data_IF_944695420164
#
_entry.id   IF_944695420164
#
_cell.length_a   1.000
_cell.length_b   1.000
_cell.length_c   1.000
_cell.angle_alpha   90.00
_cell.angle_beta   90.00
_cell.angle_gamma   90.00
#
_symmetry.space_group_name_H-M   'P 1'
#
loop_
_entity.id
_entity.type
_entity.pdbx_description
1 polymer ?
#
# COMPACT_ATOMS: atom_id res chain seq x y z
N UNK A 1 -8.72 20.79 -3.33
CA UNK A 1 -7.48 21.87 -3.83
C UNK A 1 -6.34 21.45 -4.45
N UNK A 2 -5.40 20.26 -4.37
CA UNK A 2 -4.73 19.58 -4.45
C UNK A 2 -4.43 18.78 -5.85
N UNK A 3 -6.06 18.42 -6.28
CA UNK A 3 -6.18 17.74 -7.41
C UNK A 3 -6.49 18.91 -8.72
N UNK A 4 -7.63 19.56 -7.66
CA UNK A 4 -7.95 21.05 -8.88
C UNK A 4 -6.71 21.95 -9.15
N UNK A 5 -5.57 21.23 -8.48
CA UNK A 5 -4.51 22.51 -9.05
C UNK A 5 -3.61 21.43 -10.00
N UNK A 6 -4.03 20.19 -10.50
CA UNK A 6 -2.79 19.76 -11.59
C UNK A 6 -2.75 20.30 -12.72
N UNK A 7 -1.94 19.79 -13.40
CA UNK A 7 -1.66 20.76 -14.64
C UNK A 7 -2.28 19.88 -15.62
N UNK A 8 -2.09 18.60 -15.30
CA UNK A 8 -3.00 17.89 -16.66
C UNK A 8 -4.53 18.26 -16.60
N UNK A 9 -5.18 18.60 -17.95
CA UNK A 9 -6.18 19.14 -17.84
C UNK A 9 -7.33 17.92 -18.02
N UNK A 10 -6.95 16.49 -18.66
CA UNK A 10 -7.70 15.57 -19.18
C UNK A 10 -8.26 14.58 -18.33
N UNK A 11 -8.65 14.68 -16.87
CA UNK A 11 -9.43 14.35 -15.90
C UNK A 11 -10.90 14.53 -15.24
N UNK A 12 -11.13 13.08 -14.60
CA UNK A 12 -12.31 13.62 -13.96
C UNK A 12 -12.31 12.66 -12.63
N UNK A 13 -12.46 13.53 -11.33
CA UNK A 13 -12.24 13.37 -10.05
C UNK A 13 -13.77 12.60 -9.78
N UNK A 14 -13.63 11.24 -9.27
CA UNK A 14 -14.73 11.21 -8.45
C UNK A 14 -14.68 10.83 -6.62
N UNK A 15 -15.50 11.68 -6.09
CA UNK A 15 -15.23 11.76 -5.20
C UNK A 15 -16.44 10.95 -4.46
N UNK A 16 -15.84 9.86 -4.11
CA UNK A 16 -16.92 8.74 -3.27
C UNK A 16 -16.92 9.18 -1.77
N UNK A 17 -18.48 9.26 -1.29
CA UNK A 17 -18.63 10.00 0.26
C UNK A 17 -18.83 8.43 0.46
N UNK A 18 -18.25 7.73 1.42
CA UNK A 18 -19.00 6.51 2.74
C UNK A 18 -19.57 6.73 3.50
N UNK A 19 -20.61 7.45 3.68
CA UNK A 19 -21.45 7.22 4.71
C UNK A 19 -20.92 7.98 5.60
N UNK A 20 -20.43 8.96 5.19
CA UNK A 20 -20.13 9.88 6.61
C UNK A 20 -21.27 10.44 7.45
N UNK A 21 -21.11 10.80 8.75
CA UNK A 21 -22.17 11.20 9.36
C UNK A 21 -21.76 12.95 9.71
N UNK A 22 -20.43 13.62 9.03
CA UNK A 22 -20.26 14.50 9.47
C UNK A 22 -20.86 15.75 7.74
N UNK A 23 -19.91 16.59 7.78
CA UNK A 23 -20.27 17.69 6.57
C UNK A 23 -19.83 17.63 5.44
N UNK A 24 -19.19 15.70 5.13
CA UNK A 24 -18.25 15.83 3.89
C UNK A 24 -19.48 15.22 2.86
N UNK A 25 -20.33 14.76 3.09
CA UNK A 25 -21.32 15.03 2.08
C UNK A 25 -21.71 16.28 1.23
N UNK A 26 -22.09 17.10 2.05
CA UNK A 26 -22.21 18.39 1.95
C UNK A 26 -21.06 18.85 0.98
N UNK A 27 -19.86 18.92 1.43
CA UNK A 27 -18.62 19.64 1.08
C UNK A 27 -18.12 19.56 -0.31
N UNK A 28 -18.77 17.38 -0.83
CA UNK A 28 -18.20 16.63 -1.97
C UNK A 28 -19.45 17.65 -2.61
N UNK A 29 -20.97 17.71 -2.56
CA UNK A 29 -22.06 18.13 -3.24
C UNK A 29 -21.40 19.56 -4.03
N UNK A 30 -20.78 20.38 -3.37
CA UNK A 30 -20.49 21.63 -3.40
C UNK A 30 -19.08 21.72 -4.48
N UNK A 31 -18.25 21.05 -4.32
CA UNK A 31 -17.36 20.56 -4.76
C UNK A 31 -17.37 20.08 -6.69
N UNK A 32 -18.39 19.27 -6.36
CA UNK A 32 -19.20 18.74 -7.55
C UNK A 32 -19.71 19.99 -8.48
N UNK A 33 -20.90 20.51 -7.55
CA UNK A 33 -20.98 21.74 -8.43
C UNK A 33 -19.93 23.02 -9.06
N UNK A 34 -19.30 22.93 -8.22
CA UNK A 34 -17.98 24.17 -8.60
C UNK A 34 -17.22 23.77 -9.58
N UNK A 35 -16.77 22.62 -9.88
CA UNK A 35 -15.81 22.64 -11.20
C UNK A 35 -16.30 20.85 -11.42
N UNK A 36 -16.51 20.97 -12.92
CA UNK A 36 -17.27 20.55 -13.50
C UNK A 36 -16.33 18.99 -13.91
N UNK A 37 -14.87 18.78 -13.63
CA UNK A 37 -14.21 17.76 -13.38
C UNK A 37 -14.60 16.79 -12.41
N UNK A 38 -15.31 17.25 -11.22
CA UNK A 38 -15.34 16.49 -10.08
C UNK A 38 -16.66 16.08 -10.19
N UNK A 39 -17.04 14.55 -9.47
CA UNK A 39 -18.33 14.10 -9.69
C UNK A 39 -18.46 13.39 -8.56
N UNK A 40 -19.51 13.54 -7.81
CA UNK A 40 -19.67 13.42 -6.27
C UNK A 40 -20.56 11.97 -6.44
N UNK A 41 -20.25 11.13 -5.34
CA UNK A 41 -20.77 9.77 -5.40
C UNK A 41 -20.86 9.28 -3.78
N UNK A 42 -22.48 9.23 -3.44
CA UNK A 42 -22.66 8.98 -2.37
C UNK A 42 -22.89 7.63 -1.94
N UNK A 43 -22.45 6.72 -0.93
CA UNK A 43 -23.19 5.30 -0.68
C UNK A 43 -23.51 5.11 0.68
N UNK A 44 -23.74 4.13 1.44
CA UNK A 44 -24.00 3.55 2.62
C UNK A 44 -22.15 3.07 3.02
N UNK A 45 -22.23 3.00 4.25
CA UNK A 45 -20.74 3.08 4.50
C UNK A 45 -20.33 1.47 4.42
N UNK A 46 -19.60 1.23 3.68
CA UNK A 46 -18.73 0.10 3.23
C UNK A 46 -17.74 -0.46 3.06
N UNK A 47 -16.68 0.55 3.62
CA UNK A 47 -15.45 0.69 3.65
C UNK A 47 -14.44 1.26 2.40
N UNK A 48 -13.21 0.95 2.74
CA UNK A 48 -12.63 1.73 1.68
C UNK A 48 -12.21 0.45 0.15
N UNK A 49 -12.42 -0.32 0.63
CA UNK A 49 -12.23 -1.52 -0.99
C UNK A 49 -13.90 -0.73 -1.34
N UNK A 50 -14.92 -1.55 -1.28
CA UNK A 50 -15.76 -0.85 -2.00
C UNK A 50 -16.16 0.67 -2.40
N UNK A 51 -15.63 1.41 -1.41
CA UNK A 51 -15.56 3.14 -1.93
C UNK A 51 -14.57 3.02 -3.04
N UNK A 52 -13.25 2.40 -3.45
CA UNK A 52 -12.60 2.93 -4.43
C UNK A 52 -13.28 1.66 -5.37
N UNK A 53 -13.83 0.16 -5.22
CA UNK A 53 -14.33 -0.56 -6.36
C UNK A 53 -15.34 0.49 -7.21
N UNK A 54 -16.28 1.67 -6.17
CA UNK A 54 -17.41 2.14 -6.57
C UNK A 54 -16.35 3.30 -7.61
N UNK A 55 -15.78 4.12 -7.05
CA UNK A 55 -15.04 4.86 -7.76
C UNK A 55 -14.37 4.57 -9.38
N UNK A 56 -14.07 3.61 -9.23
CA UNK A 56 -13.09 2.70 -10.37
C UNK A 56 -14.84 2.23 -11.33
N UNK A 57 -15.98 1.64 -10.98
CA UNK A 57 -16.81 1.53 -12.01
C UNK A 57 -17.48 2.79 -12.07
N UNK A 58 -17.70 3.93 -11.83
CA UNK A 58 -17.93 5.07 -12.28
C UNK A 58 -17.15 5.87 -13.13
N UNK A 59 -15.82 5.61 -13.21
CA UNK A 59 -14.68 5.98 -13.73
C UNK A 59 -14.98 5.31 -15.52
N UNK A 60 -14.72 4.04 -15.02
CA UNK A 60 -15.21 3.22 -16.56
C UNK A 60 -16.56 3.56 -16.84
N UNK A 61 -17.37 3.74 -16.78
CA UNK A 61 -18.92 4.57 -16.77
C UNK A 61 -18.72 5.27 -17.69
N UNK A 62 -17.81 6.68 -17.41
CA UNK A 62 -16.86 7.65 -17.86
C UNK A 62 -16.06 7.44 -19.06
N UNK A 63 -15.51 6.45 -19.51
CA UNK A 63 -14.65 6.23 -20.01
C UNK A 63 -13.42 6.28 -19.79
N UNK A 64 -12.90 6.32 -18.47
CA UNK A 64 -11.88 6.52 -17.93
C UNK A 64 -10.86 5.03 -18.69
N UNK A 65 -9.29 5.69 -18.90
CA UNK A 65 -8.85 4.88 -19.52
C UNK A 65 -7.48 4.42 -18.19
N UNK A 66 -7.16 5.38 -17.56
CA UNK A 66 -6.42 5.18 -16.28
C UNK A 66 -7.14 5.71 -14.90
N UNK A 67 -6.56 4.94 -14.07
CA UNK A 67 -6.88 5.33 -12.87
C UNK A 67 -5.60 5.67 -11.55
N UNK A 68 -5.83 7.02 -11.00
CA UNK A 68 -5.08 7.06 -9.61
C UNK A 68 -6.07 7.17 -8.46
N UNK A 69 -5.74 7.05 -7.38
CA UNK A 69 -6.08 7.49 -6.14
C UNK A 69 -5.56 8.33 -5.20
N UNK A 70 -6.30 8.72 -4.57
CA UNK A 70 -6.09 10.00 -3.33
C UNK A 70 -6.80 9.83 -2.45
N UNK A 71 -6.06 9.58 -1.01
CA UNK A 71 -6.67 9.24 0.15
C UNK A 71 -7.44 10.80 0.35
N UNK A 72 -8.63 11.43 1.34
CA UNK A 72 -9.14 12.46 1.33
C UNK A 72 -7.89 13.30 1.97
N UNK A 73 -6.98 13.29 3.00
CA UNK A 73 -6.45 14.28 3.92
C UNK A 73 -4.59 14.20 3.04
N UNK A 74 -4.43 14.19 2.63
CA UNK A 74 -3.72 13.66 1.32
C UNK A 74 -3.31 14.82 0.37
N UNK A 75 -2.21 14.67 -0.33
CA UNK A 75 -2.43 16.05 -1.16
C UNK A 75 -1.67 15.13 -2.53
N UNK A 76 -2.02 15.69 -4.23
CA UNK A 76 -0.73 15.71 -4.78
C UNK A 76 0.25 16.64 -5.54
N UNK A 77 1.04 16.34 -5.21
CA UNK A 77 2.40 17.25 -6.49
C UNK A 77 1.59 17.65 -7.75
N UNK A 78 1.84 19.16 -8.30
CA UNK A 78 0.90 19.95 -9.07
C UNK A 78 1.02 18.92 -10.52
N UNK A 79 2.46 18.35 -10.81
CA UNK A 79 2.67 17.52 -11.84
C UNK A 79 2.37 15.94 -11.48
N UNK A 80 1.95 15.78 -11.05
CA UNK A 80 1.92 13.96 -10.75
C UNK A 80 0.62 13.44 -11.56
N UNK A 81 -0.52 13.73 -11.98
CA UNK A 81 -0.94 13.14 -13.26
C UNK A 81 0.32 13.28 -14.57
N UNK A 82 0.42 14.51 -15.07
CA UNK A 82 0.87 14.49 -16.00
C UNK A 82 2.38 13.92 -16.28
N UNK A 83 3.25 14.06 -15.31
CA UNK A 83 4.24 13.35 -15.26
C UNK A 83 4.09 11.43 -15.29
N UNK A 84 3.07 10.90 -14.32
CA UNK A 84 2.85 9.56 -15.08
C UNK A 84 2.26 9.22 -15.95
N UNK A 85 1.64 9.96 -16.45
CA UNK A 85 0.46 9.79 -17.70
C UNK A 85 1.80 10.06 -18.78
N UNK A 86 2.81 10.65 -18.86
CA UNK A 86 4.07 10.91 -19.63
C UNK A 86 4.86 9.80 -19.75
N UNK A 87 4.75 8.93 -18.11
CA UNK A 87 5.82 7.85 -18.18
C UNK A 87 5.19 6.51 -18.86
N UNK A 88 3.62 6.73 -18.62
CA UNK A 88 2.75 5.52 -19.26
C UNK A 88 3.01 5.16 -21.10
N UNK A 89 2.55 6.51 -21.35
CA UNK A 89 2.55 6.99 -22.45
C UNK A 89 4.18 7.08 -23.39
N UNK A 90 4.78 7.18 -22.68
CA UNK A 90 6.53 7.09 -23.36
C UNK A 90 6.98 5.74 -23.33
N UNK A 91 6.58 4.59 -21.75
CA UNK A 91 7.15 3.43 -21.72
C UNK A 91 6.11 2.71 -22.62
N UNK A 92 5.08 2.57 -23.25
CA UNK A 92 4.13 1.81 -23.55
C UNK A 92 3.72 0.62 -22.02
N UNK A 93 4.01 1.09 -20.93
CA UNK A 93 3.32 0.05 -19.76
C UNK A 93 2.05 0.63 -19.18
N UNK A 94 1.35 -0.01 -18.92
CA UNK A 94 -0.16 0.01 -17.96
C UNK A 94 0.50 0.11 -16.79
N UNK A 95 1.32 1.18 -16.53
CA UNK A 95 1.48 1.25 -14.64
C UNK A 95 2.87 2.24 -14.78
N UNK A 96 2.39 2.75 -14.19
CA UNK A 96 3.43 4.12 -13.57
C UNK A 96 3.14 4.09 -11.99
N UNK A 97 4.10 4.59 -11.08
CA UNK A 97 4.68 4.76 -10.09
C UNK A 97 5.80 6.01 -9.35
N UNK A 98 5.45 6.75 -9.17
CA UNK A 98 6.79 7.98 -8.10
C UNK A 98 6.26 7.74 -6.40
N UNK A 99 7.82 8.37 -6.28
CA UNK A 99 8.00 8.84 -4.67
C UNK A 99 6.80 9.15 -4.24
N UNK A 100 7.06 9.58 -2.37
CA UNK A 100 6.34 10.17 -1.94
C UNK A 100 7.41 10.55 -0.97
N UNK A 101 6.67 11.44 0.21
CA UNK A 101 7.11 12.16 1.33
C UNK A 101 5.88 12.46 2.29
N UNK A 102 6.13 12.53 3.47
CA UNK A 102 5.51 13.02 4.52
C UNK A 102 5.34 13.92 5.26
N UNK A 103 4.61 14.60 5.46
CA UNK A 103 4.21 16.14 6.38
C UNK A 103 3.44 16.04 7.30
N UNK A 104 3.19 16.76 8.29
CA UNK A 104 2.09 17.17 9.15
C UNK A 104 1.60 17.63 9.20
N UNK A 105 2.10 19.69 9.69
CA UNK A 105 1.72 20.64 9.50
C UNK A 105 2.02 21.44 8.26
N UNK A 106 3.35 21.40 7.74
CA UNK A 106 3.70 21.89 6.69
C UNK A 106 4.34 21.13 5.36
N UNK A 107 3.36 21.45 4.18
CA UNK A 107 3.30 20.77 3.06
C UNK A 107 4.83 21.12 2.64
N UNK A 108 6.20 19.79 2.47
CA UNK A 108 7.05 19.83 1.80
C UNK A 108 7.00 20.98 0.47
N UNK A 109 8.19 21.63 0.10
CA UNK A 109 7.77 22.15 -1.18
C UNK A 109 8.47 21.34 -2.17
N UNK A 110 7.42 21.30 -3.42
CA UNK A 110 7.30 20.63 -4.59
C UNK A 110 8.84 20.64 -4.93
N UNK A 111 9.32 19.54 -5.69
CA UNK A 111 10.48 19.68 -6.53
C UNK A 111 10.30 19.55 -8.11
N UNK A 112 10.97 20.16 -8.97
CA UNK A 112 10.46 19.98 -10.24
C UNK A 112 10.13 17.85 -10.72
N UNK A 113 9.05 17.99 -11.30
CA UNK A 113 8.75 16.96 -11.82
C UNK A 113 10.22 16.31 -12.69
N UNK A 114 10.64 14.93 -12.88
CA UNK A 114 11.58 14.39 -13.67
C UNK A 114 11.40 14.65 -15.17
N UNK A 115 11.68 14.46 -16.08
CA UNK A 115 11.64 14.46 -17.52
C UNK A 115 11.59 12.92 -17.79
N UNK A 116 11.95 11.77 -17.17
CA UNK A 116 12.46 10.60 -17.64
C UNK A 116 12.01 9.65 -16.38
N UNK A 117 11.57 8.70 -16.92
CA UNK A 117 11.05 7.65 -16.03
C UNK A 117 11.97 6.28 -16.15
N UNK A 118 12.07 5.72 -15.27
CA UNK A 118 12.97 4.35 -14.61
C UNK A 118 11.95 3.07 -15.78
N UNK A 119 12.65 2.45 -16.34
CA UNK A 119 11.87 1.28 -16.39
C UNK A 119 12.37 -0.03 -15.34
N UNK A 120 11.26 -0.36 -14.80
CA UNK A 120 11.65 -1.84 -14.27
C UNK A 120 10.75 -2.87 -15.12
N UNK A 121 11.39 -3.42 -15.28
CA UNK A 121 10.13 -4.75 -16.06
C UNK A 121 10.20 -5.88 -15.09
N UNK A 122 9.50 -6.85 -15.49
CA UNK A 122 9.24 -8.02 -14.84
C UNK A 122 10.57 -9.65 -15.06
N UNK A 123 11.51 -9.47 -13.48
CA UNK A 123 10.36 -9.38 -12.35
C UNK A 123 11.24 -8.39 -11.28
N UNK A 124 11.95 -7.38 -11.56
CA UNK A 124 12.43 -6.65 -11.43
C UNK A 124 11.28 -5.40 -10.55
N UNK A 125 10.59 -5.03 -11.17
CA UNK A 125 8.59 -4.18 -10.92
C UNK A 125 8.48 -4.90 -9.28
N UNK A 126 8.02 -6.19 -9.11
CA UNK A 126 7.21 -6.96 -8.26
C UNK A 126 8.32 -6.97 -7.81
N UNK A 127 9.83 -7.22 -7.43
CA UNK A 127 11.12 -6.92 -6.03
C UNK A 127 10.84 -5.93 -5.71
N UNK A 128 10.90 -4.92 -6.63
CA UNK A 128 10.56 -3.17 -5.65
C UNK A 128 9.72 -3.46 -5.26
N UNK A 129 8.44 -3.84 -5.82
CA UNK A 129 7.46 -3.50 -4.63
C UNK A 129 7.06 -3.99 -3.29
N UNK A 130 8.28 -5.29 -3.61
CA UNK A 130 7.92 -6.06 -1.83
C UNK A 130 9.42 -5.16 -0.98
N UNK A 131 10.80 -4.78 -1.80
CA UNK A 131 11.72 -4.45 -1.08
C UNK A 131 12.15 -3.09 -1.26
N UNK A 132 11.47 -1.92 -2.00
CA UNK A 132 11.67 -0.69 -2.28
C UNK A 132 11.04 0.17 -1.63
N UNK A 133 11.35 1.01 -0.38
CA UNK A 133 9.99 1.90 0.23
C UNK A 133 9.87 2.98 -0.83
N UNK A 134 10.16 3.22 -1.68
CA UNK A 134 10.11 4.31 -2.98
C UNK A 134 8.83 3.63 -3.80
N UNK A 135 8.81 2.34 -4.16
CA UNK A 135 7.41 1.97 -4.92
C UNK A 135 6.27 1.86 -3.83
N UNK A 136 6.36 1.99 -2.57
CA UNK A 136 5.49 1.91 -1.78
C UNK A 136 3.91 0.86 -1.67
N UNK A 137 3.61 0.60 -1.08
CA UNK A 137 2.45 -0.87 -0.64
C UNK A 137 1.11 0.51 -1.36
N UNK A 138 1.13 1.50 -1.23
CA UNK A 138 -0.35 2.29 -1.22
C UNK A 138 -0.65 2.06 -2.66
N UNK A 139 -1.57 2.45 -3.13
CA UNK A 139 -2.52 2.59 -4.05
C UNK A 139 -2.47 3.84 -4.99
N UNK A 140 -2.35 5.11 -3.89
CA UNK A 140 -2.15 6.71 -4.21
C UNK A 140 -1.12 7.21 -4.85
N UNK A 141 0.21 6.44 -4.91
CA UNK A 141 1.37 6.83 -5.71
C UNK A 141 1.36 6.38 -7.10
N UNK A 142 0.46 5.84 -7.79
CA UNK A 142 1.02 5.12 -9.08
C UNK A 142 -0.38 5.38 -9.67
N UNK A 143 -0.15 5.04 -11.00
CA UNK A 143 -1.20 5.48 -12.31
C UNK A 143 -1.39 4.05 -12.99
N UNK A 144 -2.78 3.32 -12.80
CA UNK A 144 -3.08 2.32 -14.09
C UNK A 144 -4.05 2.17 -14.66
N UNK A 145 -3.64 1.36 -15.54
CA UNK A 145 -4.39 1.70 -16.73
C UNK A 145 -5.55 0.78 -16.90
N UNK A 146 -6.69 1.21 -17.44
CA UNK A 146 -8.19 0.48 -16.62
C UNK A 146 -8.13 -1.08 -16.98
N UNK A 147 -7.75 -1.20 -18.24
CA UNK A 147 -7.18 -2.84 -18.69
C UNK A 147 -6.53 -3.79 -17.15
N UNK A 148 -5.33 -2.90 -16.83
CA UNK A 148 -4.92 -3.75 -15.61
C UNK A 148 -5.79 -3.86 -14.10
N UNK A 149 -6.46 -2.63 -14.25
CA UNK A 149 -7.33 -2.95 -12.87
C UNK A 149 -8.59 -3.32 -12.68
N UNK A 150 -8.92 -4.44 -12.15
CA UNK A 150 -10.09 -4.94 -12.20
C UNK A 150 -10.89 -4.86 -10.80
N UNK A 151 -12.04 -4.92 -10.40
CA UNK A 151 -12.99 -4.80 -9.25
C UNK A 151 -12.17 -5.57 -8.00
N UNK A 152 -11.97 -7.17 -8.30
CA UNK A 152 -11.38 -8.05 -7.81
C UNK A 152 -10.09 -7.78 -7.08
N UNK A 153 -9.63 -7.20 -7.57
CA UNK A 153 -8.13 -6.73 -7.33
C UNK A 153 -8.69 -5.81 -6.04
N UNK A 154 -9.29 -5.00 -6.13
CA UNK A 154 -9.88 -3.84 -5.07
C UNK A 154 -10.42 -4.31 -4.10
N UNK A 155 -11.54 -5.05 -4.42
CA UNK A 155 -12.08 -5.98 -3.68
C UNK A 155 -11.64 -7.25 -3.00
N UNK A 156 -10.70 -7.68 -2.35
CA UNK A 156 -10.20 -8.56 -2.40
C UNK A 156 -10.68 -9.12 -0.77
N UNK A 157 -11.51 -8.65 -0.06
CA UNK A 157 -12.17 -9.24 1.43
C UNK A 157 -11.17 -8.73 1.76
N UNK A 158 -9.87 -8.22 2.31
CA UNK A 158 -9.09 -7.42 3.48
C UNK A 158 -9.51 -5.81 3.79
N UNK A 159 -9.67 -5.55 5.32
CA UNK A 159 -9.68 -4.62 5.81
C UNK A 159 -7.98 -4.22 6.16
N UNK A 160 -7.24 -4.90 5.73
CA UNK A 160 -5.65 -4.53 6.13
C UNK A 160 -4.82 -4.87 5.35
N UNK A 161 -3.60 -4.43 4.72
CA UNK A 161 -3.11 -4.51 3.54
C UNK A 161 -4.10 -5.05 2.20
N UNK A 162 -4.83 -4.40 2.46
CA UNK A 162 -5.89 -4.42 1.05
C UNK A 162 -4.86 -4.17 0.05
N UNK A 163 -4.35 -2.75 -0.06
CA UNK A 163 -3.34 -2.08 -0.73
C UNK A 163 -2.24 -2.88 -1.35
N UNK A 164 -1.45 -3.36 -0.59
CA UNK A 164 -0.66 -4.40 -0.52
C UNK A 164 -1.12 -5.30 -1.76
N UNK A 165 -2.22 -6.09 -1.30
CA UNK A 165 -2.95 -7.45 -2.15
C UNK A 165 -3.41 -6.50 -3.64
N UNK A 166 -3.72 -5.41 -3.53
CA UNK A 166 -4.46 -5.12 -4.71
C UNK A 166 -3.15 -5.02 -5.82
N UNK A 167 -2.27 -4.16 -5.09
CA UNK A 167 -1.16 -3.84 -5.58
C UNK A 167 0.00 -5.24 -6.23
N UNK A 168 -0.26 -5.85 -5.90
CA UNK A 168 0.69 -7.18 -5.66
C UNK A 168 -0.16 -8.05 -7.36
N UNK A 169 -1.59 -8.09 -7.15
CA UNK A 169 -2.31 -8.64 -8.07
C UNK A 169 -2.13 -7.82 -9.86
N UNK A 170 -2.13 -6.09 -9.20
CA UNK A 170 -1.86 -5.26 -10.68
C UNK A 170 -0.66 -5.41 -11.08
N UNK A 171 0.74 -5.69 -10.42
CA UNK A 171 1.81 -5.39 -10.59
C UNK A 171 2.41 -7.23 -11.46
N UNK A 172 1.84 -7.95 -10.62
CA UNK A 172 1.71 -9.42 -11.40
C UNK A 172 0.99 -9.72 -12.65
N UNK A 173 0.25 -8.90 -13.00
CA UNK A 173 -0.28 -8.89 -14.17
C UNK A 173 -0.01 -8.28 -15.20
N UNK A 174 1.12 -6.91 -15.20
CA UNK A 174 1.94 -5.91 -15.76
C UNK A 174 3.11 -6.61 -16.42
N UNK A 175 3.52 -6.13 -17.15
CA UNK A 175 5.02 -6.31 -17.73
C UNK A 175 5.69 -5.72 -17.22
N UNK A 176 5.62 -4.66 -16.33
CA UNK A 176 6.76 -3.79 -15.70
C UNK A 176 5.95 -2.66 -15.20
N UNK A 177 6.78 -1.40 -14.82
CA UNK A 177 6.37 -0.09 -13.96
C UNK A 177 7.32 0.79 -14.46
N UNK A 178 6.89 1.88 -14.86
CA UNK A 178 7.32 3.25 -15.36
C UNK A 178 7.36 3.87 -13.74
N UNK A 179 8.73 3.92 -13.11
CA UNK A 179 8.96 4.63 -12.13
C UNK A 179 9.76 5.77 -12.04
N UNK A 180 8.91 7.33 -11.71
CA UNK A 180 9.42 8.97 -11.82
C UNK A 180 10.04 8.94 -10.35
N UNK A 181 11.34 9.24 -10.41
CA UNK A 181 11.74 9.85 -9.16
C UNK A 181 12.19 10.92 -8.78
N UNK A 182 10.67 11.23 -8.08
CA UNK A 182 10.41 12.20 -7.51
C UNK A 182 9.47 11.88 -6.46
N UNK A 183 8.88 13.25 -5.52
CA UNK A 183 8.01 13.27 -4.83
C UNK A 183 6.65 13.29 -4.97
N UNK A 184 5.54 12.92 -5.89
CA UNK A 184 4.25 13.06 -6.82
C UNK A 184 3.13 12.94 -5.69
N UNK A 185 3.44 12.52 -4.51
CA UNK A 185 2.56 12.59 -3.52
C UNK A 185 3.15 12.98 -1.72
N UNK A 186 2.35 13.49 -1.32
CA UNK A 186 2.28 13.97 0.20
C UNK A 186 1.77 13.34 0.92
N UNK A 187 1.90 12.37 1.59
CA UNK A 187 1.23 11.64 2.71
C UNK A 187 0.98 12.53 4.15
N UNK A 188 -0.22 12.68 4.28
CA UNK A 188 -0.43 13.66 5.53
C UNK A 188 -0.45 12.46 7.06
N UNK A 189 0.61 12.99 7.97
CA UNK A 189 0.54 12.31 9.00
C UNK A 189 0.19 13.24 10.48
N UNK A 190 -1.26 12.28 10.58
CA UNK A 190 -2.02 12.88 12.05
C UNK A 190 -1.98 12.35 13.11
N UNK A 191 -2.94 12.18 14.74
CA UNK A 191 -2.76 11.75 15.18
C UNK A 191 -3.95 10.45 15.09
N UNK A 192 -4.88 11.08 14.53
CA UNK A 192 -6.12 10.10 14.25
C UNK A 192 -5.97 9.14 12.87
N UNK A 193 -4.62 9.23 12.06
CA UNK A 193 -4.67 8.54 11.18
C UNK A 193 -4.83 6.97 11.43
N UNK A 194 -5.09 6.08 10.90
CA UNK A 194 -5.92 4.83 10.60
C UNK A 194 -4.48 4.01 10.89
N UNK A 195 -3.65 3.94 10.68
CA UNK A 195 -1.81 3.20 10.94
C UNK A 195 -1.79 3.68 12.47
N UNK A 196 -2.42 4.37 13.18
CA UNK A 196 -1.86 4.80 14.32
C UNK A 196 -3.17 4.46 15.62
N UNK A 197 -3.86 3.77 14.88
CA UNK A 197 -4.90 2.92 15.76
C UNK A 197 -4.88 1.85 16.48
N UNK A 198 -5.35 1.52 17.44
CA UNK A 198 -4.83 -0.24 18.15
C UNK A 198 -5.41 -1.01 16.66
N UNK A 199 -4.93 -1.73 16.29
CA UNK A 199 -5.26 -2.89 15.35
C UNK A 199 -5.86 -4.06 16.25
N UNK A 200 -6.94 -4.35 15.36
CA UNK A 200 -7.64 -5.65 16.23
C UNK A 200 -6.61 -6.74 15.65
N UNK A 201 -7.20 -8.14 16.06
CA UNK A 201 -6.71 -9.06 16.23
C UNK A 201 -6.83 -9.50 14.50
N UNK A 202 -7.94 -9.37 13.91
CA UNK A 202 -8.31 -9.41 12.94
C UNK A 202 -7.18 -8.79 11.60
N UNK A 203 -6.36 -7.69 12.06
CA UNK A 203 -5.38 -7.24 11.53
C UNK A 203 -4.26 -8.14 11.15
N UNK A 204 -4.07 -8.39 12.30
CA UNK A 204 -2.92 -9.75 11.99
C UNK A 204 -3.32 -10.74 10.84
N UNK A 205 -4.48 -11.09 10.83
CA UNK A 205 -4.87 -12.29 10.09
C UNK A 205 -4.90 -12.02 8.59
N UNK A 206 -5.26 -10.44 8.33
CA UNK A 206 -5.51 -9.86 6.90
C UNK A 206 -4.15 -9.66 7.07
N UNK A 207 -3.11 -9.14 6.85
CA UNK A 207 -1.31 -9.53 6.49
C UNK A 207 -0.89 -10.60 6.61
N UNK A 208 -0.93 -11.46 7.70
CA UNK A 208 -0.94 -12.71 7.01
C UNK A 208 -1.23 -13.33 5.65
N UNK A 209 -2.90 -12.65 5.61
CA UNK A 209 -3.08 -13.83 4.35
C UNK A 209 -2.36 -13.21 2.77
N UNK A 210 -2.69 -11.91 3.05
CA UNK A 210 -1.87 -10.97 1.83
C UNK A 210 -0.46 -11.78 1.83
N UNK A 211 0.45 -11.56 2.78
CA UNK A 211 1.87 -12.06 2.95
C UNK A 211 1.61 -13.57 1.85
N UNK A 212 0.91 -14.62 2.57
CA UNK A 212 0.59 -15.92 2.07
C UNK A 212 0.21 -15.89 0.63
N UNK A 213 -0.73 -15.37 0.06
CA UNK A 213 -1.20 -15.22 -1.50
C UNK A 213 -0.05 -14.27 -1.96
N UNK A 214 0.59 -13.66 -1.55
CA UNK A 214 1.83 -13.25 -2.79
C UNK A 214 2.75 -13.91 -2.82
N UNK A 215 3.34 -14.98 -1.74
CA UNK A 215 4.02 -15.70 -1.89
C UNK A 215 3.41 -17.33 -2.73
N UNK A 216 2.41 -17.63 -2.70
CA UNK A 216 1.79 -18.02 -3.31
C UNK A 216 1.70 -18.44 -4.99
N UNK A 217 1.12 -17.14 -5.09
CA UNK A 217 0.87 -16.37 -6.50
C UNK A 217 2.58 -16.10 -7.40
N UNK A 218 3.30 -15.98 -6.63
CA UNK A 218 4.76 -15.45 -7.12
C UNK A 218 4.87 -16.55 -8.40
N UNK A 219 5.78 -15.61 -9.17
CA UNK A 219 6.75 -16.69 -10.23
C UNK A 219 7.99 -17.19 -9.74
N UNK A 220 8.13 -18.24 -10.44
CA UNK A 220 9.42 -19.55 -9.69
C UNK A 220 10.85 -18.40 -9.49
N UNK A 221 11.02 -17.88 -10.38
CA UNK A 221 12.03 -16.78 -10.63
C UNK A 221 11.88 -15.81 -9.26
N UNK A 222 10.96 -15.35 -8.44
CA UNK A 222 11.00 -14.71 -6.77
C UNK A 222 10.61 -15.33 -6.16
N UNK A 223 10.85 -16.79 -6.28
CA UNK A 223 10.69 -17.40 -4.93
C UNK A 223 11.73 -17.13 -3.71
N UNK A 224 12.92 -16.79 -4.20
CA UNK A 224 13.74 -16.44 -2.92
C UNK A 224 13.15 -15.00 -2.19
N UNK A 225 13.05 -14.16 -3.28
CA UNK A 225 12.16 -12.89 -3.06
C UNK A 225 11.16 -12.74 -2.15
N UNK A 226 10.12 -13.36 -2.65
CA UNK A 226 8.59 -13.53 -1.15
C UNK A 226 8.73 -14.46 -0.45
N UNK A 227 9.96 -15.15 -0.24
CA UNK A 227 9.84 -16.20 0.92
C UNK A 227 10.79 -15.31 1.87
N UNK A 228 11.44 -14.32 1.52
CA UNK A 228 12.20 -13.66 2.55
C UNK A 228 11.00 -12.18 3.12
N UNK A 229 10.35 -11.87 2.26
CA UNK A 229 9.26 -10.62 2.43
C UNK A 229 8.24 -11.93 3.38
N UNK A 230 8.09 -12.53 3.01
CA UNK A 230 6.53 -13.38 3.56
C UNK A 230 6.95 -13.91 5.17
N UNK A 231 8.25 -14.37 5.45
CA UNK A 231 8.91 -14.72 6.26
C UNK A 231 9.13 -13.44 7.82
N UNK A 232 9.96 -12.30 6.82
CA UNK A 232 9.96 -10.96 7.67
C UNK A 232 8.75 -10.03 8.28
N UNK A 233 7.56 -10.50 7.25
CA UNK A 233 6.39 -10.52 7.42
C UNK A 233 5.89 -11.30 9.24
N UNK A 234 6.08 -12.38 9.12
CA UNK A 234 6.02 -13.18 10.12
C UNK A 234 6.87 -12.56 11.58
N UNK A 235 7.96 -12.41 11.48
CA UNK A 235 8.57 -11.95 12.66
C UNK A 235 8.48 -10.40 12.69
N UNK A 236 7.70 -9.56 11.65
CA UNK A 236 7.23 -8.14 12.25
C UNK A 236 6.24 -8.14 12.72
N UNK A 237 5.18 -9.19 12.19
CA UNK A 237 3.34 -9.43 12.87
C UNK A 237 3.49 -9.94 14.63
N UNK A 238 4.94 -10.82 14.61
CA UNK A 238 5.14 -11.38 15.86
C UNK A 238 6.12 -10.23 17.41
N UNK A 239 6.61 -9.43 16.23
CA UNK A 239 7.24 -8.77 17.14
C UNK A 239 6.28 -7.61 17.56
N UNK A 240 5.56 -7.27 16.67
CA UNK A 240 4.47 -6.09 16.86
C UNK A 240 2.99 -6.24 17.93
N UNK A 241 2.81 -7.49 18.11
CA UNK A 241 2.28 -8.12 19.03
C UNK A 241 2.59 -8.19 20.38
N UNK A 242 3.88 -8.54 20.22
CA UNK A 242 4.96 -8.42 21.97
C UNK A 242 4.91 -7.07 22.28
N UNK A 243 4.56 -6.32 21.18
CA UNK A 243 5.25 -4.68 21.84
C UNK A 243 3.54 -4.62 22.80
N UNK A 244 2.47 -4.53 22.43
CA UNK A 244 1.59 -4.45 22.96
C UNK A 244 1.45 -4.66 24.63
N UNK A 245 0.79 -3.96 25.09
CA UNK A 245 0.24 -4.03 26.52
C UNK A 245 -0.95 -5.11 26.72
N UNK A 246 -1.56 -5.46 25.42
CA UNK A 246 -2.66 -6.61 25.14
C UNK A 246 -2.35 -7.94 25.00
N UNK A 247 -0.95 -7.89 24.89
CA UNK A 247 -0.90 -9.29 23.72
C UNK A 247 -1.21 -10.10 24.11
N UNK A 248 -1.36 -10.88 25.00
CA UNK A 248 -2.65 -11.90 25.51
C UNK A 248 -4.27 -11.54 24.72
N UNK A 249 -4.73 -11.06 24.61
CA UNK A 249 -6.08 -11.36 23.08
C UNK A 249 -5.53 -11.40 21.67
N UNK A 250 -4.16 -11.49 21.33
CA UNK A 250 -3.57 -11.98 20.13
C UNK A 250 -3.28 -13.26 20.34
N UNK A 251 -3.08 -14.00 21.46
CA UNK A 251 -2.52 -16.04 21.54
C UNK A 251 -2.65 -15.99 20.43
N UNK A 252 -3.89 -16.37 19.93
CA UNK A 252 -4.23 -17.16 18.47
C UNK A 252 -3.36 -16.79 17.09
N UNK A 253 -3.54 -15.58 16.88
CA UNK A 253 -2.17 -15.37 15.73
C UNK A 253 -0.97 -15.27 16.48
N UNK A 254 -0.52 -14.89 17.73
CA UNK A 254 0.56 -15.35 18.10
C UNK A 254 1.28 -16.56 18.00
N UNK A 255 0.96 -17.53 18.15
CA UNK A 255 0.92 -18.74 17.88
C UNK A 255 1.13 -19.64 16.75
N UNK A 256 -0.09 -18.71 15.66
CA UNK A 256 -0.27 -19.45 14.13
C UNK A 256 1.27 -18.53 13.07
N UNK A 257 1.82 -17.45 14.06
CA UNK A 257 2.87 -16.83 13.17
C UNK A 257 4.07 -17.43 13.90
N UNK A 258 4.04 -18.18 15.42
CA UNK A 258 5.24 -18.89 15.57
C UNK A 258 5.36 -20.11 15.01
N UNK A 259 4.21 -20.67 14.49
CA UNK A 259 4.62 -22.16 14.14
C UNK A 259 5.19 -22.14 12.19
N UNK A 260 5.19 -20.60 11.46
CA UNK A 260 5.41 -20.38 10.53
C UNK A 260 6.86 -20.09 10.59
N UNK A 261 7.22 -18.86 11.60
CA UNK A 261 8.08 -18.62 11.92
C UNK A 261 9.42 -19.95 12.14
N UNK A 262 8.81 -20.81 13.08
CA UNK A 262 9.74 -22.11 13.12
C UNK A 262 9.86 -22.73 11.69
N UNK A 263 8.93 -23.16 11.29
CA UNK A 263 8.91 -23.40 9.70
C UNK A 263 9.98 -23.14 8.99
N UNK A 264 9.57 -21.85 9.46
CA UNK A 264 10.51 -20.87 8.10
C UNK A 264 12.13 -20.95 8.62
N UNK A 265 12.36 -20.94 9.94
CA UNK A 265 13.69 -21.24 11.08
C UNK A 265 14.43 -22.83 10.46
N UNK A 266 13.44 -23.62 10.17
CA UNK A 266 13.71 -25.05 9.64
C UNK A 266 14.25 -25.39 8.32
N UNK A 267 13.58 -23.97 7.21
CA UNK A 267 13.99 -23.90 6.01
C UNK A 267 15.42 -23.41 5.61
N UNK A 268 16.54 -24.61 5.55
CA UNK A 268 17.83 -24.98 4.76
C UNK A 268 17.85 -23.39 3.80
N UNK A 269 17.08 -23.53 2.52
CA UNK A 269 17.17 -22.36 1.87
C UNK A 269 16.84 -20.95 2.37
N UNK A 270 15.81 -20.76 3.21
CA UNK A 270 15.59 -19.76 3.47
C UNK A 270 16.54 -18.82 4.80
N UNK A 271 17.43 -19.56 5.36
CA UNK A 271 18.49 -19.56 6.72
C UNK A 271 20.07 -19.17 5.75
N UNK A 272 19.76 -19.93 4.40
CA UNK A 272 20.86 -18.98 3.46
C UNK A 272 21.08 -18.24 2.41
N UNK A 273 19.18 -17.48 2.44
CA UNK A 273 18.78 -16.42 1.63
C UNK A 273 19.50 -14.78 2.24
N UNK A 274 20.49 -14.04 0.95
CA UNK A 274 20.99 -13.22 0.82
C UNK A 274 19.94 -11.88 1.19
N UNK A 275 18.59 -11.77 0.96
CA UNK A 275 17.83 -11.21 0.93
C UNK A 275 17.04 -11.22 2.79
N UNK A 276 17.43 -11.48 3.18
CA UNK A 276 16.64 -12.10 4.56
C UNK A 276 17.51 -11.49 5.47
N UNK A 277 17.65 -10.51 6.37
CA UNK A 277 18.41 -9.40 6.79
C UNK A 277 18.76 -10.48 8.86
N UNK A 278 20.13 -10.69 8.81
CA UNK A 278 20.48 -11.13 10.17
C UNK A 278 19.93 -10.26 11.38
N UNK A 279 19.12 -9.27 11.43
CA UNK A 279 18.39 -8.48 12.11
C UNK A 279 17.28 -9.25 12.49
N UNK A 280 16.58 -9.95 11.21
CA UNK A 280 15.06 -10.79 11.27
C UNK A 280 15.52 -12.23 11.64
N UNK A 281 16.37 -12.81 11.30
CA UNK A 281 17.01 -13.93 11.65
C UNK A 281 16.88 -14.33 13.62
N UNK A 282 17.66 -13.11 13.58
CA UNK A 282 17.52 -12.99 15.18
C UNK A 282 16.38 -12.48 16.30
N UNK A 283 15.22 -12.04 15.65
CA UNK A 283 14.16 -11.44 15.91
C UNK A 283 13.73 -13.01 15.82
N UNK A 284 13.79 -13.39 14.68
CA UNK A 284 12.91 -14.78 14.66
C UNK A 284 13.29 -15.95 16.07
N UNK A 285 15.05 -16.26 16.54
CA UNK A 285 15.39 -16.67 17.24
C UNK A 285 14.74 -16.61 18.82
N UNK A 286 14.67 -15.18 19.00
CA UNK A 286 14.47 -14.61 20.00
C UNK A 286 12.93 -14.78 20.24
N UNK A 287 12.13 -14.79 19.30
CA UNK A 287 10.55 -15.25 19.27
C UNK A 287 10.16 -16.11 19.92
N UNK A 288 11.40 -17.30 19.30
CA UNK A 288 11.26 -18.96 19.41
C UNK A 288 11.43 -18.97 20.91
N UNK A 289 12.77 -18.62 21.43
CA UNK A 289 13.61 -19.48 21.96
C UNK A 289 13.83 -18.64 23.76
N UNK A 290 13.93 -17.45 23.27
CA UNK A 290 13.60 -16.22 24.71
C UNK A 290 12.50 -15.12 24.39
N UNK A 291 11.41 -15.67 24.44
CA UNK A 291 10.04 -14.92 24.09
C UNK A 291 9.59 -13.92 25.21
N UNK A 292 10.04 -13.81 26.27
CA UNK A 292 9.97 -13.06 27.48
C UNK A 292 10.95 -12.03 27.40
N UNK A 293 12.37 -12.55 26.74
CA UNK A 293 13.18 -11.39 26.77
C UNK A 293 13.49 -9.99 25.24
N UNK A 294 12.26 -11.00 24.36
CA UNK A 294 12.07 -10.34 23.38
C UNK A 294 10.91 -9.41 23.41
N UNK A 295 10.02 -9.83 24.09
CA UNK A 295 9.14 -9.26 24.66
C UNK A 295 8.99 -7.76 25.40
N UNK A 296 10.17 -7.94 26.57
CA UNK A 296 10.91 -6.40 27.09
C UNK A 296 11.25 -5.73 25.90
N UNK A 297 12.25 -6.49 25.40
CA UNK A 297 13.18 -5.86 23.83
C UNK A 297 12.20 -5.22 23.28
N UNK A 298 11.57 -5.52 22.75
CA UNK A 298 10.27 -4.87 21.75
C UNK A 298 9.64 -4.01 22.92
N UNK A 299 9.33 -3.94 23.90
CA UNK A 299 8.45 -2.61 24.62
C UNK A 299 9.39 -1.69 24.63
N UNK A 300 10.56 -1.89 25.08
CA UNK A 300 11.26 -1.02 25.68
C UNK A 300 12.36 -0.17 24.63
N UNK A 301 13.06 -1.10 23.33
CA UNK A 301 13.57 -0.02 22.81
C UNK A 301 13.45 -0.78 21.06
N UNK A 302 11.99 -1.30 20.39
CA UNK A 302 11.91 -1.21 18.98
C UNK A 302 10.90 0.08 19.02
N UNK A 303 10.98 1.17 18.48
CA UNK A 303 10.13 2.34 18.45
C UNK A 303 9.39 1.04 17.28
N UNK A 304 8.07 2.25 16.61
CA UNK A 304 7.21 1.93 15.78
C UNK A 304 8.08 2.68 14.95
N UNK A 305 8.39 1.49 13.81
CA UNK A 305 8.88 2.04 12.28
C UNK A 305 7.49 2.64 12.04
N UNK A 306 6.95 3.63 11.77
CA UNK A 306 6.45 4.22 10.74
C UNK A 306 6.62 4.22 9.50
#
# INVERSE_FOLDING_TARGET
DAIAAQKFDGFRCILVEDGSTDDSPALCDAIAAGDQRFVALHQTNSGVCAARTAGVREGRALGAKWFAFCDADDLYHPEFLDTLYAAVTNSGLPLACCRYDTFTDTVPADAPAPCNSKILRSPAHLDALLHDHAVDYGLWNKLFSADLLTEEMLDNGLAYNEDLLANWRAFLAAPGCAFCDFAGYHYRQHADSASHRALPPQSIDDQRRAAAEIRATAPAEMQQSVNAFYYEKLVYLASMILRRANAADYRVQLNELKIGITAGADDPQLGRNPLLPRSIRFSAWLTLHMPRLWQWACRNFLKDRQ
#
